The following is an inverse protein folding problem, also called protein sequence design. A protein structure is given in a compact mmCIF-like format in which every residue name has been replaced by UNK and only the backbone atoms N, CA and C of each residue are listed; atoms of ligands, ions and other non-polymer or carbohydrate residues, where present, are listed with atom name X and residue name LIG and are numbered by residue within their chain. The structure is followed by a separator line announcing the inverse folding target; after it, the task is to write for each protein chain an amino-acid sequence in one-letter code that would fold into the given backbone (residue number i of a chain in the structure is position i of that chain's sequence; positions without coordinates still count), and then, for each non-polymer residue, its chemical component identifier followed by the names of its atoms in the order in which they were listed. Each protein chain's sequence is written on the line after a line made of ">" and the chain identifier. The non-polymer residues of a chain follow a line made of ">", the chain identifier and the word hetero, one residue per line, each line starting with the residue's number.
data_IF_360193488278
#
_entry.id   IF_360193488278
#
_cell.length_a   1.000
_cell.length_b   1.000
_cell.length_c   1.000
_cell.angle_alpha   90.00
_cell.angle_beta   90.00
_cell.angle_gamma   90.00
#
_symmetry.space_group_name_H-M   'P 1'
#
loop_
_entity.id
_entity.type
_entity.pdbx_description
1 polymer ?
#
# COMPACT_ATOMS: atom_id res chain seq x y z
N UNK A 1 12.27 23.50 -66.08
CA UNK A 1 11.20 23.84 -65.43
C UNK A 1 10.47 22.53 -64.46
N UNK A 2 9.56 21.81 -65.25
CA UNK A 2 8.66 21.18 -64.91
C UNK A 2 9.24 20.04 -64.25
N UNK A 3 10.37 19.65 -64.88
CA UNK A 3 11.03 18.40 -64.48
C UNK A 3 11.90 18.20 -62.79
N UNK A 4 12.21 19.19 -62.74
CA UNK A 4 12.08 19.77 -61.54
C UNK A 4 11.02 19.61 -60.14
N UNK A 5 10.16 20.04 -60.63
CA UNK A 5 9.01 20.31 -59.92
C UNK A 5 8.57 18.67 -59.59
N UNK A 6 8.72 18.03 -60.67
CA UNK A 6 7.86 16.27 -60.82
C UNK A 6 8.93 15.21 -59.69
N UNK A 7 10.22 16.16 -59.29
CA UNK A 7 11.25 15.37 -58.85
C UNK A 7 11.03 15.67 -57.33
N UNK A 8 10.46 17.16 -57.02
CA UNK A 8 10.39 17.44 -55.55
C UNK A 8 8.85 16.62 -54.96
N UNK A 9 8.10 16.60 -55.73
CA UNK A 9 6.87 15.80 -55.51
C UNK A 9 6.91 14.31 -55.35
N UNK A 10 7.56 14.21 -56.49
CA UNK A 10 8.05 12.36 -55.81
C UNK A 10 8.97 12.20 -54.68
N UNK A 11 9.50 13.13 -54.57
CA UNK A 11 10.80 13.35 -53.30
C UNK A 11 10.27 13.34 -51.44
N UNK A 12 9.14 14.18 -51.81
CA UNK A 12 8.10 14.32 -50.79
C UNK A 12 7.03 13.73 -50.32
N UNK A 13 6.55 13.04 -51.39
CA UNK A 13 5.72 11.68 -51.68
C UNK A 13 6.30 10.87 -50.93
N UNK A 14 7.51 10.50 -50.90
CA UNK A 14 8.28 9.02 -50.39
C UNK A 14 8.95 9.78 -49.05
N UNK A 15 8.90 10.79 -48.99
CA UNK A 15 9.28 11.23 -47.69
C UNK A 15 7.93 11.11 -46.56
N UNK A 16 6.72 11.45 -47.13
CA UNK A 16 5.45 11.39 -46.15
C UNK A 16 4.98 9.76 -45.90
N UNK A 17 5.43 9.12 -47.11
CA UNK A 17 4.79 7.78 -46.76
C UNK A 17 6.16 6.83 -45.99
N UNK A 18 7.21 7.01 -46.05
CA UNK A 18 8.24 6.90 -44.94
C UNK A 18 8.02 7.45 -43.55
N UNK A 19 7.10 9.25 -43.08
CA UNK A 19 6.66 9.25 -41.59
C UNK A 19 5.48 8.51 -41.22
N UNK A 20 4.24 8.22 -42.25
CA UNK A 20 3.15 7.49 -41.87
C UNK A 20 3.60 6.24 -41.71
N UNK A 21 4.62 5.00 -42.28
CA UNK A 21 5.41 3.88 -41.88
C UNK A 21 5.75 3.97 -40.51
N UNK A 22 6.67 5.23 -40.52
CA UNK A 22 7.21 5.24 -39.07
C UNK A 22 6.19 5.84 -37.60
N UNK A 23 5.06 6.37 -38.20
CA UNK A 23 4.58 6.50 -37.25
C UNK A 23 3.75 5.60 -36.56
N UNK A 24 3.18 4.34 -37.83
CA UNK A 24 2.35 3.29 -37.73
C UNK A 24 2.92 2.30 -36.60
N UNK A 25 4.42 2.30 -37.45
CA UNK A 25 5.65 1.32 -36.79
C UNK A 25 5.74 1.58 -35.27
N UNK A 26 5.75 3.35 -34.66
CA UNK A 26 5.71 3.81 -33.32
C UNK A 26 4.43 3.54 -32.76
N UNK A 27 3.04 3.64 -33.41
CA UNK A 27 2.16 2.96 -32.33
C UNK A 27 1.52 1.80 -32.53
N UNK A 28 2.53 0.75 -33.06
CA UNK A 28 2.08 -0.59 -33.29
C UNK A 28 3.57 -1.13 -31.98
N UNK A 29 4.64 -0.55 -32.13
CA UNK A 29 5.55 -1.16 -30.51
C UNK A 29 4.67 -0.27 -29.61
N UNK A 30 4.38 1.27 -29.34
CA UNK A 30 3.40 1.74 -28.31
C UNK A 30 2.26 0.72 -27.73
N UNK A 31 1.94 -0.19 -28.10
CA UNK A 31 0.85 -1.19 -27.68
C UNK A 31 0.90 -1.90 -26.76
N UNK A 32 2.24 -3.05 -27.36
CA UNK A 32 2.54 -4.03 -25.73
C UNK A 32 3.56 -3.29 -24.75
N UNK A 33 3.95 -1.64 -24.63
CA UNK A 33 3.82 -1.18 -22.76
C UNK A 33 2.73 -0.94 -22.61
N UNK A 34 1.79 -1.84 -22.47
CA UNK A 34 0.96 -2.27 -20.64
C UNK A 34 2.08 -2.73 -19.92
N UNK A 35 2.42 -2.02 -18.85
CA UNK A 35 3.32 -2.55 -17.94
C UNK A 35 2.53 -3.81 -17.44
N UNK A 36 3.27 -4.53 -17.67
CA UNK A 36 2.46 -5.88 -17.53
C UNK A 36 2.62 -5.89 -15.98
N UNK A 37 1.49 -6.14 -15.48
CA UNK A 37 1.31 -6.40 -13.66
C UNK A 37 2.11 -7.89 -13.04
N UNK A 38 3.24 -7.68 -11.88
CA UNK A 38 3.75 -8.70 -11.02
C UNK A 38 2.97 -9.30 -10.52
N UNK A 39 2.60 -10.52 -10.72
CA UNK A 39 1.69 -11.28 -9.70
C UNK A 39 1.82 -12.14 -8.49
N UNK A 40 2.31 -11.96 -7.24
CA UNK A 40 2.36 -12.43 -6.14
C UNK A 40 1.56 -13.82 -6.13
N UNK A 41 2.18 -15.25 -5.73
CA UNK A 41 1.88 -16.55 -5.57
C UNK A 41 1.99 -16.59 -3.98
N UNK A 42 1.43 -16.86 -3.56
CA UNK A 42 1.58 -17.53 -1.66
C UNK A 42 1.66 -18.78 -1.77
N UNK A 43 2.82 -19.11 -1.69
CA UNK A 43 2.79 -20.69 -1.54
C UNK A 43 2.96 -21.60 -0.37
N UNK A 44 1.35 -21.51 0.46
CA UNK A 44 1.02 -22.57 1.60
C UNK A 44 1.99 -23.46 2.44
N UNK A 45 2.59 -24.06 1.41
CA UNK A 45 4.06 -24.88 1.90
C UNK A 45 4.69 -25.16 2.39
N UNK A 46 5.72 -23.44 1.36
CA UNK A 46 6.63 -22.86 1.91
C UNK A 46 7.10 -22.90 3.47
N UNK A 47 8.15 -23.51 3.88
CA UNK A 47 8.45 -23.78 5.13
C UNK A 47 8.89 -22.26 5.77
N UNK A 48 9.40 -21.26 4.67
CA UNK A 48 10.20 -20.60 5.04
C UNK A 48 9.37 -19.41 5.89
N UNK A 49 8.28 -19.16 5.18
CA UNK A 49 7.55 -18.17 6.06
C UNK A 49 6.13 -19.16 6.61
N UNK A 50 5.32 -18.20 7.45
CA UNK A 50 4.10 -18.55 7.76
C UNK A 50 3.54 -17.81 7.58
N UNK A 51 2.03 -18.23 7.19
CA UNK A 51 1.04 -17.78 6.56
C UNK A 51 -0.39 -16.80 7.69
N UNK A 52 -0.17 -16.10 7.74
CA UNK A 52 -1.90 -15.81 8.64
C UNK A 52 -2.74 -14.81 7.45
N UNK A 53 -3.98 -15.39 7.85
CA UNK A 53 -5.00 -14.72 6.75
C UNK A 53 -6.20 -14.20 7.91
N UNK A 54 -6.49 -12.65 8.02
CA UNK A 54 -7.51 -12.35 8.46
C UNK A 54 -9.16 -11.60 7.16
N UNK A 55 -9.51 -11.49 8.06
CA UNK A 55 -11.18 -10.69 6.97
C UNK A 55 -11.31 -9.45 8.01
N UNK A 56 -11.36 -8.11 7.82
CA UNK A 56 -11.54 -6.82 8.43
C UNK A 56 -13.14 -6.23 7.70
N UNK A 57 -13.61 -6.05 8.79
CA UNK A 57 -15.09 -5.38 8.39
C UNK A 57 -15.18 -4.01 8.43
N UNK A 58 -15.48 -2.76 7.18
CA UNK A 58 -15.14 -1.59 6.88
C UNK A 58 -16.73 -0.88 7.73
N UNK A 59 -17.40 -1.79 8.40
CA UNK A 59 -18.82 -0.96 8.73
C UNK A 59 -18.71 -0.32 9.90
N UNK A 60 -17.95 -0.99 10.80
CA UNK A 60 -17.94 0.46 12.48
C UNK A 60 -16.79 1.44 12.44
N UNK A 61 -15.91 1.37 11.24
CA UNK A 61 -14.61 2.37 11.31
C UNK A 61 -15.28 3.67 9.65
N UNK A 62 -15.83 2.91 8.70
CA UNK A 62 -15.94 3.12 7.67
C UNK A 62 -17.43 3.63 7.46
N UNK A 63 -18.51 3.04 8.20
CA UNK A 63 -20.41 2.85 7.98
C UNK A 63 -20.71 2.73 6.30
N UNK A 64 -19.47 1.80 5.64
CA UNK A 64 -19.42 0.82 4.61
C UNK A 64 -19.53 -0.25 4.71
N UNK A 65 -20.27 -1.44 4.24
CA UNK A 65 -20.68 -2.60 4.25
C UNK A 65 -19.70 -3.59 3.40
N UNK A 66 -18.19 -3.09 3.14
CA UNK A 66 -16.96 -4.31 2.60
C UNK A 66 -16.07 -4.83 3.40
N UNK A 67 -15.70 -5.48 3.14
CA UNK A 67 -14.37 -6.34 3.62
C UNK A 67 -13.12 -6.12 3.12
N UNK A 68 -12.35 -6.27 4.11
CA UNK A 68 -10.85 -6.12 3.51
C UNK A 68 -10.00 -7.65 4.16
N UNK A 69 -9.45 -8.13 2.98
CA UNK A 69 -8.45 -9.43 3.12
C UNK A 69 -7.41 -9.14 3.43
N UNK A 70 -6.66 -9.79 4.36
CA UNK A 70 -4.97 -9.50 4.60
C UNK A 70 -4.48 -10.90 5.06
N UNK A 71 -3.08 -10.81 3.99
CA UNK A 71 -2.38 -12.32 4.50
C UNK A 71 -0.88 -11.28 4.89
N UNK A 72 -0.57 -11.81 5.97
CA UNK A 72 0.59 -11.78 6.72
C UNK A 72 1.60 -13.01 6.58
N UNK A 73 2.78 -12.82 5.56
CA UNK A 73 3.14 -13.30 5.39
C UNK A 73 4.94 -13.24 6.02
N UNK A 74 4.97 -13.66 6.99
CA UNK A 74 5.88 -14.01 8.60
C UNK A 74 7.13 -14.94 8.41
N UNK A 75 8.23 -13.85 8.42
CA UNK A 75 9.61 -14.41 8.14
C UNK A 75 9.97 -14.31 9.32
N UNK A 76 10.19 -15.37 10.40
CA UNK A 76 10.86 -15.21 11.70
C UNK A 76 12.21 -15.20 11.17
N UNK A 77 12.86 -14.74 12.40
CA UNK A 77 14.26 -14.65 12.74
C UNK A 77 14.72 -15.91 12.28
N UNK A 78 14.66 -17.14 13.05
CA UNK A 78 15.15 -18.14 12.58
C UNK A 78 15.34 -18.81 10.97
N UNK A 79 14.12 -17.90 10.18
CA UNK A 79 14.10 -18.69 8.87
C UNK A 79 14.97 -17.80 7.90
N UNK A 80 15.53 -16.61 8.85
CA UNK A 80 16.67 -15.75 7.66
C UNK A 80 18.13 -16.13 7.85
N UNK A 81 18.51 -17.58 7.75
CA UNK A 81 19.46 -17.75 7.95
C UNK A 81 20.55 -17.66 6.78
N UNK A 82 19.84 -16.92 5.44
CA UNK A 82 20.97 -16.54 4.49
C UNK A 82 21.46 -15.66 4.91
N UNK A 83 22.32 -15.33 5.00
CA UNK A 83 23.81 -14.27 5.71
C UNK A 83 23.16 -12.73 4.86
N UNK A 84 22.30 -12.38 4.33
CA UNK A 84 21.68 -10.67 3.67
C UNK A 84 20.68 -10.46 4.22
N UNK A 85 19.85 -11.39 4.92
CA UNK A 85 18.56 -10.87 5.36
C UNK A 85 18.84 -10.06 7.44
N UNK A 86 18.87 -9.38 7.44
CA UNK A 86 18.30 -8.35 8.81
C UNK A 86 17.86 -9.90 9.93
N UNK A 87 18.31 -9.62 11.47
CA UNK A 87 18.19 -10.71 12.35
C UNK A 87 16.89 -10.61 13.10
N UNK A 88 15.88 -9.62 12.50
CA UNK A 88 15.03 -9.48 12.78
C UNK A 88 13.32 -9.85 12.17
N UNK A 89 12.31 -10.39 12.76
CA UNK A 89 11.30 -10.90 12.07
C UNK A 89 10.88 -9.90 10.88
N UNK A 90 9.92 -10.28 9.61
CA UNK A 90 9.82 -9.61 8.82
C UNK A 90 8.46 -9.88 8.00
N UNK A 91 7.27 -8.85 8.30
CA UNK A 91 6.14 -9.19 7.43
C UNK A 91 5.89 -8.16 6.58
N UNK A 92 5.46 -9.33 5.44
CA UNK A 92 4.76 -8.65 4.20
C UNK A 92 3.22 -8.85 4.19
N UNK A 93 2.84 -7.61 4.54
CA UNK A 93 1.47 -7.49 4.79
C UNK A 93 0.40 -7.50 3.06
N UNK A 94 0.18 -8.18 2.97
CA UNK A 94 -0.82 -8.06 1.64
C UNK A 94 -2.02 -8.05 1.80
N UNK A 95 -2.81 -6.54 1.17
CA UNK A 95 -4.13 -6.03 2.14
C UNK A 95 -4.62 -6.39 0.22
N UNK A 96 -5.59 -6.90 0.64
CA UNK A 96 -6.81 -6.45 -0.63
C UNK A 96 -7.99 -5.63 -0.36
N UNK A 97 -7.92 -4.51 -1.12
CA UNK A 97 -8.77 -3.94 -0.96
C UNK A 97 -10.12 -3.56 -2.11
N UNK A 98 -11.16 -3.79 -1.35
CA UNK A 98 -12.54 -3.89 -2.19
C UNK A 98 -12.49 -3.31 -3.56
N UNK A 99 -12.94 -3.53 -4.71
CA UNK A 99 -13.23 -2.54 -5.67
C UNK A 99 -14.25 -1.56 -4.87
N UNK A 100 -14.17 -0.03 -5.03
CA UNK A 100 -15.02 0.87 -4.73
C UNK A 100 -16.42 1.25 -5.69
N UNK A 101 -16.53 0.06 -6.21
CA UNK A 101 -17.51 0.47 -7.28
C UNK A 101 -18.59 -0.74 -7.53
N UNK A 102 -17.52 -2.24 -6.80
CA UNK A 102 -18.93 -3.45 -7.20
C UNK A 102 -18.38 -3.81 -5.77
N UNK A 103 -17.73 -3.63 -4.69
CA UNK A 103 -17.17 -4.11 -3.40
C UNK A 103 -16.23 -5.69 -3.29
N UNK A 104 -16.42 -5.93 -4.63
CA UNK A 104 -15.22 -7.23 -4.97
C UNK A 104 -14.10 -6.68 -4.78
N UNK A 105 -13.60 -8.02 -4.13
CA UNK A 105 -11.70 -8.50 -3.57
C UNK A 105 -11.45 -9.11 -5.14
N UNK A 106 -11.64 -9.52 -5.49
CA UNK A 106 -11.37 -10.76 -6.60
C UNK A 106 -11.85 -10.96 -7.81
N UNK A 107 -10.88 -11.13 -9.15
CA UNK A 107 -11.90 -10.61 -10.20
C UNK A 107 -10.82 -12.24 -10.92
N UNK A 108 -12.22 -12.93 -11.93
CA UNK A 108 -11.28 -14.05 -13.00
C UNK A 108 -10.53 -13.43 -13.73
N UNK A 109 -8.97 -13.99 -13.54
CA UNK A 109 -8.30 -13.60 -14.97
C UNK A 109 -7.86 -14.75 -15.51
N UNK A 110 -7.20 -14.89 -16.60
CA UNK A 110 -6.51 -16.13 -17.73
C UNK A 110 -5.07 -16.53 -17.53
N UNK A 111 -4.94 -17.81 -16.89
CA UNK A 111 -3.94 -18.56 -16.23
C UNK A 111 -2.52 -17.90 -17.59
N UNK A 112 -2.71 -17.35 -18.30
CA UNK A 112 -1.95 -17.40 -19.67
C UNK A 112 -1.35 -16.15 -19.28
N UNK A 113 -2.36 -15.26 -18.76
CA UNK A 113 -1.47 -13.44 -18.28
C UNK A 113 -0.71 -13.36 -17.26
N UNK A 114 -0.75 -14.83 -16.15
CA UNK A 114 0.02 -14.49 -15.31
C UNK A 114 1.28 -15.92 -15.75
N UNK A 115 1.72 -16.48 -16.22
CA UNK A 115 2.57 -17.67 -16.12
C UNK A 115 3.93 -17.49 -16.50
N UNK A 116 4.25 -15.97 -17.16
CA UNK A 116 5.70 -15.47 -17.08
C UNK A 116 5.49 -14.15 -15.99
N UNK A 117 4.98 -13.94 -15.16
CA UNK A 117 5.07 -12.48 -14.20
C UNK A 117 4.85 -12.80 -12.92
N UNK A 118 5.01 -14.02 -12.06
CA UNK A 118 4.77 -14.34 -10.89
C UNK A 118 5.98 -14.43 -10.36
N UNK A 119 5.77 -14.03 -9.07
CA UNK A 119 7.02 -13.84 -8.46
C UNK A 119 6.41 -14.41 -6.71
N UNK A 120 7.40 -15.15 -6.03
CA UNK A 120 7.01 -15.91 -4.79
C UNK A 120 7.43 -14.96 -3.56
N UNK A 121 6.79 -14.79 -1.93
CA UNK A 121 7.45 -13.98 -1.32
C UNK A 121 8.70 -13.81 -0.82
N UNK A 122 9.44 -14.99 -0.42
CA UNK A 122 10.77 -14.78 -0.55
C UNK A 122 11.49 -13.86 -1.63
N UNK A 123 11.25 -14.43 -2.90
CA UNK A 123 11.55 -13.29 -3.35
C UNK A 123 11.36 -11.96 -3.49
N UNK A 124 10.35 -11.53 -3.80
CA UNK A 124 9.61 -9.83 -3.53
C UNK A 124 9.97 -9.62 -2.10
N UNK A 125 10.02 -10.17 -1.46
CA UNK A 125 10.60 -9.48 -0.28
C UNK A 125 12.47 -9.19 -0.48
N UNK A 126 13.16 -10.00 -0.35
CA UNK A 126 14.72 -9.96 -1.31
C UNK A 126 14.48 -8.83 -2.28
N UNK A 127 13.32 -8.34 -2.91
CA UNK A 127 13.66 -7.39 -4.04
C UNK A 127 13.43 -6.04 -3.60
N UNK A 128 12.63 -5.96 -2.42
CA UNK A 128 12.51 -4.45 -1.51
C UNK A 128 13.40 -4.97 -0.45
N UNK A 129 14.35 -5.17 0.23
CA UNK A 129 15.04 -5.78 1.04
C UNK A 129 16.22 -4.79 0.84
N UNK A 130 16.85 -4.72 -0.19
CA UNK A 130 18.01 -4.21 -0.48
C UNK A 130 18.06 -2.94 0.30
N UNK A 131 17.28 -2.57 0.43
CA UNK A 131 16.56 -1.09 0.71
C UNK A 131 17.97 -0.39 2.34
N UNK A 132 17.55 -1.29 2.93
CA UNK A 132 18.84 -0.60 3.82
C UNK A 132 19.93 -0.81 3.99
N UNK A 133 20.72 -1.69 3.07
CA UNK A 133 21.86 -0.83 2.15
C UNK A 133 22.18 -0.15 1.33
N UNK A 134 21.72 0.91 1.54
CA UNK A 134 22.23 2.37 0.48
C UNK A 134 21.76 2.51 -0.83
N UNK A 135 20.67 2.12 -0.74
CA UNK A 135 19.46 2.83 -1.85
C UNK A 135 18.64 3.28 -1.33
N UNK A 136 18.73 5.03 -1.47
CA UNK A 136 17.64 5.79 -1.07
C UNK A 136 16.16 5.76 -1.38
N UNK A 137 15.60 4.82 -1.33
CA UNK A 137 14.07 4.99 -1.92
C UNK A 137 13.09 4.04 -0.63
N UNK A 138 12.97 4.55 0.64
CA UNK A 138 11.72 3.96 1.63
C UNK A 138 10.39 4.12 0.85
N UNK A 139 10.11 4.78 -0.11
CA UNK A 139 8.80 4.66 -1.27
C UNK A 139 8.75 2.83 -1.74
N UNK A 140 9.68 2.09 -1.45
CA UNK A 140 9.50 0.65 -2.13
C UNK A 140 9.14 -0.36 -1.17
N UNK A 141 9.13 0.30 -0.16
CA UNK A 141 8.07 -0.44 0.75
C UNK A 141 6.73 -0.67 1.32
N UNK A 142 5.88 -0.01 0.54
CA UNK A 142 4.09 0.06 0.37
C UNK A 142 4.54 0.54 -0.77
N UNK A 143 3.30 -0.71 -1.72
CA UNK A 143 3.45 -0.81 -3.34
C UNK A 143 1.45 -1.21 -3.45
N UNK A 144 1.17 0.06 -4.01
CA UNK A 144 -0.36 -0.22 -4.54
C UNK A 144 -0.71 -0.33 -5.99
N UNK A 145 -0.90 -1.83 -6.05
CA UNK A 145 -0.85 -1.97 -7.74
C UNK A 145 -0.39 -2.49 -8.27
N UNK A 146 0.83 -2.30 -8.38
CA UNK A 146 2.15 -2.87 -9.20
C UNK A 146 2.46 -4.16 -8.75
N UNK A 147 2.06 -5.01 -8.00
CA UNK A 147 1.78 -6.31 -7.88
C UNK A 147 0.38 -6.51 -7.10
N UNK A 148 -0.29 -7.70 -7.64
CA UNK A 148 -1.32 -8.12 -7.32
C UNK A 148 -1.40 -9.41 -6.70
N UNK A 149 -2.33 -10.04 -5.72
CA UNK A 149 -2.18 -11.36 -5.31
C UNK A 149 -3.01 -12.13 -6.42
N UNK A 150 -2.44 -13.21 -6.84
CA UNK A 150 -3.25 -14.01 -7.87
C UNK A 150 -3.64 -15.57 -6.88
N UNK A 151 -4.37 -16.00 -7.03
CA UNK A 151 -4.73 -17.51 -6.60
C UNK A 151 -5.33 -18.44 -7.34
N UNK A 152 -5.23 -20.09 -7.50
CA UNK A 152 -5.98 -20.83 -8.07
C UNK A 152 -7.07 -21.30 -7.42
N UNK A 153 -8.66 -21.44 -7.85
CA UNK A 153 -9.68 -22.31 -7.22
C UNK A 153 -10.28 -22.77 -8.60
N UNK A 154 -10.16 -24.49 -8.05
CA UNK A 154 -11.02 -25.08 -9.14
C UNK A 154 -10.24 -24.78 -10.32
N UNK A 155 -9.38 -24.76 -10.38
CA UNK A 155 -8.54 -24.52 -12.34
C UNK A 155 -8.59 -23.31 -12.76
N UNK A 156 -9.55 -22.29 -11.93
CA UNK A 156 -10.08 -20.88 -12.37
C UNK A 156 -8.45 -19.95 -11.83
N UNK A 157 -8.46 -18.97 -12.46
CA UNK A 157 -7.22 -18.00 -11.75
C UNK A 157 -7.95 -17.07 -11.19
N UNK A 158 -8.19 -16.14 -9.95
CA UNK A 158 -8.02 -15.29 -9.62
C UNK A 158 -6.82 -13.60 -9.09
N UNK A 159 -7.43 -13.15 -9.59
CA UNK A 159 -6.48 -11.71 -8.89
C UNK A 159 -7.28 -10.85 -8.18
N UNK A 160 -6.29 -10.28 -7.37
CA UNK A 160 -7.08 -9.15 -6.53
C UNK A 160 -7.34 -7.70 -7.02
N UNK A 161 -8.75 -7.38 -7.27
CA UNK A 161 -9.08 -6.11 -7.23
C UNK A 161 -8.53 -4.79 -7.64
N UNK A 162 -7.96 -4.64 -6.25
CA UNK A 162 -7.08 -3.50 -5.50
C UNK A 162 -6.33 -4.28 -4.12
N UNK A 163 -4.68 -4.18 -4.47
CA UNK A 163 -3.69 -4.97 -3.71
C UNK A 163 -3.19 -3.89 -3.47
N UNK A 164 -2.74 -3.81 -2.00
CA UNK A 164 -1.41 -3.09 -1.24
C UNK A 164 -0.54 -3.98 -0.64
N UNK A 165 0.59 -3.67 -0.94
CA UNK A 165 1.71 -4.85 -0.06
C UNK A 165 3.16 -3.97 0.59
N UNK A 166 2.99 -4.08 2.07
CA UNK A 166 3.44 -3.51 2.73
C UNK A 166 4.78 -4.17 3.34
N UNK A 167 6.02 -3.91 3.67
CA UNK A 167 6.88 -4.60 4.54
C UNK A 167 7.13 -3.81 6.06
N UNK A 168 7.14 -5.09 6.63
CA UNK A 168 7.59 -4.24 7.99
C UNK A 168 8.75 -5.13 8.65
N UNK A 169 9.67 -4.52 9.66
CA UNK A 169 10.55 -5.29 9.78
C UNK A 169 10.28 -4.66 11.79
N UNK A 170 10.04 -6.27 12.50
CA UNK A 170 9.84 -5.56 14.37
C UNK A 170 10.91 -5.64 14.75
N UNK A 171 11.07 -4.73 15.64
CA UNK A 171 12.16 -4.28 16.34
C UNK A 171 12.21 -4.54 17.77
N UNK A 172 12.55 -5.34 18.78
CA UNK A 172 11.57 -5.62 19.81
C UNK A 172 12.17 -5.01 20.62
N UNK A 173 13.51 -4.61 20.81
CA UNK A 173 14.37 -2.97 21.35
C UNK A 173 14.96 -1.75 20.35
N UNK A 174 14.14 -0.71 20.20
CA UNK A 174 14.63 0.39 19.70
C UNK A 174 16.76 0.89 20.13
N UNK A 175 17.08 1.72 19.53
CA UNK A 175 18.05 1.70 19.79
C UNK A 175 17.89 3.31 20.40
N UNK A 176 18.42 3.49 21.95
CA UNK A 176 17.99 4.91 22.08
C UNK A 176 17.92 6.27 21.84
N UNK A 177 18.87 5.90 21.40
CA UNK A 177 19.83 7.35 20.45
C UNK A 177 19.40 7.41 19.09
N UNK A 178 18.53 6.80 18.24
CA UNK A 178 18.18 6.94 17.27
C UNK A 178 16.90 6.26 17.00
N UNK A 179 16.44 7.09 15.86
CA UNK A 179 14.78 7.26 15.75
C UNK A 179 14.40 5.96 14.77
N UNK A 180 13.57 5.31 14.53
CA UNK A 180 13.19 4.21 13.65
C UNK A 180 12.85 4.88 12.57
N UNK A 181 13.24 3.97 11.42
CA UNK A 181 13.05 4.42 9.77
C UNK A 181 11.54 3.66 9.96
N UNK A 182 11.57 4.37 8.26
CA UNK A 182 10.12 3.66 7.87
C UNK A 182 9.88 2.09 7.72
N UNK A 183 8.75 1.30 7.72
CA UNK A 183 8.76 0.18 8.06
C UNK A 183 9.25 -0.78 8.88
N UNK A 184 9.82 0.28 10.01
CA UNK A 184 10.79 -0.64 11.58
C UNK A 184 8.95 -0.51 12.34
N UNK A 185 8.99 -1.58 12.79
CA UNK A 185 7.81 -1.26 14.08
C UNK A 185 8.53 -1.39 15.70
N UNK A 186 9.15 -0.69 15.93
CA UNK A 186 10.54 -0.44 17.09
C UNK A 186 8.86 -0.76 18.46
N UNK A 187 8.98 -1.53 19.33
CA UNK A 187 8.29 -2.17 20.28
C UNK A 187 7.82 -1.59 21.80
N UNK A 188 9.18 -1.16 21.97
CA UNK A 188 10.04 -0.55 23.27
C UNK A 188 9.88 1.27 23.00
N UNK A 189 9.81 1.65 21.52
CA UNK A 189 9.77 3.18 21.78
C UNK A 189 8.99 3.90 22.67
N UNK A 190 9.17 5.37 22.92
CA UNK A 190 8.25 6.13 23.38
C UNK A 190 6.63 6.25 22.32
N UNK A 191 5.84 5.81 23.03
CA UNK A 191 4.46 6.10 22.73
C UNK A 191 4.10 7.28 22.69
N UNK A 192 3.31 7.37 21.65
CA UNK A 192 3.17 8.97 20.65
C UNK A 192 1.55 8.62 20.51
N UNK A 193 0.80 9.16 20.91
CA UNK A 193 -0.54 9.24 20.58
C UNK A 193 -1.04 9.98 19.18
N UNK A 194 -1.82 10.07 18.13
CA UNK A 194 -2.28 10.58 16.94
C UNK A 194 -2.85 12.21 17.78
N UNK A 195 -3.69 12.03 18.87
CA UNK A 195 -4.14 13.37 19.76
C UNK A 195 -3.37 13.94 20.09
N UNK A 196 -2.24 13.74 20.92
CA UNK A 196 -1.05 14.36 21.80
C UNK A 196 -0.25 15.00 20.28
N UNK A 197 -0.08 14.18 19.02
CA UNK A 197 0.62 14.82 18.00
C UNK A 197 0.21 16.08 17.60
N UNK A 198 -1.30 15.75 17.21
CA UNK A 198 -2.16 17.01 16.49
C UNK A 198 -2.22 18.20 17.74
N UNK A 199 -2.01 17.97 19.16
CA UNK A 199 -2.48 18.95 19.81
C UNK A 199 -0.75 20.23 19.88
N UNK A 200 -0.08 19.38 19.81
CA UNK A 200 1.38 19.98 19.77
C UNK A 200 2.10 20.74 18.58
N UNK A 201 1.67 20.04 17.48
CA UNK A 201 1.58 20.43 15.76
C UNK A 201 0.25 20.67 15.41
N UNK A 202 -0.59 22.19 15.79
CA UNK A 202 -1.84 22.00 15.31
C UNK A 202 -2.02 22.41 13.67
N UNK A 203 -2.70 21.17 12.63
CA UNK A 203 -2.56 21.79 11.69
C UNK A 203 -2.92 23.22 10.82
N UNK A 204 -3.60 24.28 11.34
CA UNK A 204 -3.84 25.68 11.49
C UNK A 204 -2.67 26.21 11.34
N UNK A 205 -1.83 26.09 12.08
CA UNK A 205 -0.52 27.05 12.34
C UNK A 205 0.43 26.48 11.21
N UNK A 206 0.65 24.91 11.23
CA UNK A 206 1.33 24.02 10.63
C UNK A 206 1.16 24.05 9.60
N UNK A 207 0.29 23.73 8.74
CA UNK A 207 -0.60 23.93 7.50
C UNK A 207 0.78 23.88 6.05
N UNK A 208 1.80 24.43 6.01
CA UNK A 208 3.07 24.14 5.30
C UNK A 208 4.40 23.35 6.07
N UNK A 209 4.05 22.90 7.27
CA UNK A 209 4.83 21.82 7.62
C UNK A 209 4.36 20.57 8.05
N UNK A 210 3.19 20.40 8.20
CA UNK A 210 2.58 18.87 9.02
C UNK A 210 2.47 18.45 6.90
N UNK A 211 3.40 16.86 7.02
CA UNK A 211 2.78 15.95 6.42
C UNK A 211 1.74 15.19 7.14
N UNK A 212 0.62 15.80 7.57
CA UNK A 212 -0.50 15.41 8.36
C UNK A 212 -0.47 13.59 7.85
N UNK A 213 -0.57 12.96 8.09
CA UNK A 213 -0.66 11.39 7.58
C UNK A 213 -2.09 11.04 8.02
N UNK A 214 -2.87 11.92 8.87
CA UNK A 214 -3.80 11.73 9.14
C UNK A 214 -4.71 12.58 8.16
N UNK A 215 -5.52 11.89 7.25
CA UNK A 215 -6.57 12.57 6.95
C UNK A 215 -7.67 13.16 7.46
N UNK A 216 -6.92 14.14 8.24
CA UNK A 216 -8.27 14.84 8.89
C UNK A 216 -9.00 15.65 8.05
N UNK A 217 -10.40 15.62 8.18
CA UNK A 217 -11.60 16.22 7.15
C UNK A 217 -10.96 16.93 6.75
N UNK A 218 -10.77 17.85 5.89
CA UNK A 218 -10.44 19.02 5.38
C UNK A 218 -9.01 19.73 5.53
N UNK A 219 -8.34 18.87 6.33
CA UNK A 219 -6.91 19.44 6.63
C UNK A 219 -6.11 18.97 5.67
N UNK A 220 -6.01 19.03 4.50
CA UNK A 220 -4.71 19.08 3.65
C UNK A 220 -3.96 19.30 3.84
N UNK A 221 -2.39 18.82 4.27
CA UNK A 221 -1.38 19.33 4.66
C UNK A 221 -0.46 18.51 3.35
N UNK A 222 0.86 19.49 2.89
CA UNK A 222 1.62 18.70 1.72
C UNK A 222 2.58 18.67 2.81
N UNK A 223 2.88 16.94 2.96
CA UNK A 223 3.68 16.57 3.24
C UNK A 223 5.63 16.46 2.79
N UNK A 224 5.47 17.49 1.81
CA UNK A 224 6.27 17.57 0.95
C UNK A 224 7.79 18.90 2.10
N UNK A 225 7.19 19.54 3.40
CA UNK A 225 7.32 19.97 3.83
C UNK A 225 8.06 20.15 5.08
N UNK A 226 7.99 18.85 6.39
CA UNK A 226 8.73 18.51 7.13
C UNK A 226 9.90 17.46 6.74
N UNK A 227 10.99 18.03 6.49
CA UNK A 227 12.04 17.56 6.11
C UNK A 227 11.90 16.41 5.22
N UNK A 228 11.04 16.49 4.45
CA UNK A 228 10.72 15.05 3.71
C UNK A 228 10.59 14.05 4.34
N UNK A 229 11.08 12.60 3.79
CA UNK A 229 11.21 11.39 4.17
C UNK A 229 11.77 10.92 5.54
N UNK A 230 12.46 11.83 5.96
CA UNK A 230 12.62 11.86 7.58
C UNK A 230 12.14 11.92 8.72
N UNK A 231 10.48 12.37 7.94
CA UNK A 231 9.68 12.32 9.00
C UNK A 231 8.76 10.93 9.31
N UNK A 232 8.99 10.06 8.46
CA UNK A 232 8.08 8.59 7.60
C UNK A 232 8.69 7.52 8.60
N UNK A 233 7.72 7.25 9.70
CA UNK A 233 7.94 6.02 10.54
C UNK A 233 6.74 5.52 10.90
N UNK A 234 6.05 4.51 11.42
CA UNK A 234 5.23 3.72 12.41
C UNK A 234 5.61 4.47 14.03
N UNK A 235 4.50 5.28 14.32
CA UNK A 235 4.51 5.84 15.58
C UNK A 235 3.73 4.54 16.21
N UNK A 236 4.66 3.87 17.79
CA UNK A 236 4.00 2.86 18.49
C UNK A 236 2.93 4.10 19.44
N UNK A 237 1.77 3.73 19.77
CA UNK A 237 0.80 4.65 19.74
C UNK A 237 0.17 3.64 21.32
N UNK A 238 -0.55 3.13 21.33
CA UNK A 238 -0.64 2.40 22.72
C UNK A 238 -0.68 0.78 22.68
N UNK A 239 -0.21 0.20 23.97
CA UNK A 239 -0.18 -1.12 23.88
C UNK A 239 -1.32 -2.00 24.60
N UNK A 240 -2.32 -2.35 23.83
CA UNK A 240 -3.56 -3.70 24.28
C UNK A 240 -3.22 -4.71 24.79
N UNK A 241 -3.98 -5.35 25.60
CA UNK A 241 -4.70 -6.42 25.99
C UNK A 241 -5.64 -7.52 24.72
N UNK A 242 -4.80 -8.41 24.03
CA UNK A 242 -5.53 -9.15 22.93
C UNK A 242 -5.81 -10.76 23.64
N UNK A 243 -7.13 -10.34 23.75
CA UNK A 243 -7.84 -11.87 24.39
C UNK A 243 -7.14 -12.91 23.33
N UNK A 244 -7.13 -14.17 24.46
CA UNK A 244 -6.12 -15.15 24.07
C UNK A 244 -4.67 -15.03 23.38
N UNK A 245 -4.19 -13.81 22.72
CA UNK A 245 -2.63 -13.72 22.39
C UNK A 245 -1.72 -12.79 23.55
N UNK A 246 -2.30 -12.12 24.39
CA UNK A 246 -1.34 -11.73 25.39
C UNK A 246 -1.70 -10.30 25.00
N UNK A 247 -0.36 -9.57 24.49
CA UNK A 247 -0.47 -7.73 24.39
C UNK A 247 -0.22 -7.76 22.73
N UNK A 248 -0.90 -6.61 22.47
CA UNK A 248 -0.68 -6.15 20.99
C UNK A 248 -0.43 -4.85 20.81
N UNK A 249 0.58 -4.45 19.93
CA UNK A 249 1.34 -3.15 19.87
C UNK A 249 0.80 -2.37 18.58
N UNK A 250 -0.37 -1.14 19.33
CA UNK A 250 -0.90 -0.07 18.55
C UNK A 250 0.29 0.74 17.81
N UNK A 251 -0.06 0.92 16.36
CA UNK A 251 0.90 1.68 15.74
C UNK A 251 0.42 2.91 14.71
N UNK A 252 0.28 3.96 14.45
CA UNK A 252 -0.06 4.67 13.48
C UNK A 252 1.31 5.26 12.11
N UNK A 253 0.80 5.22 11.17
CA UNK A 253 1.37 5.64 10.17
C UNK A 253 1.94 6.88 9.85
N UNK A 254 3.13 7.32 10.10
CA UNK A 254 3.30 8.94 9.58
C UNK A 254 4.19 8.79 8.09
N UNK A 255 3.96 9.40 6.75
CA UNK A 255 4.22 8.60 5.45
C UNK A 255 3.66 10.21 4.91
N UNK A 256 4.54 10.65 3.60
CA UNK A 256 3.88 11.46 2.74
C UNK A 256 2.69 11.56 2.52
N UNK A 257 1.86 12.97 1.66
CA UNK A 257 0.74 12.78 0.43
C UNK A 257 1.08 13.48 -0.65
N UNK A 258 1.43 12.14 -1.37
CA UNK A 258 2.03 12.91 -2.92
C UNK A 258 1.12 12.52 -3.64
N UNK A 259 -0.08 12.87 -4.00
CA UNK A 259 -0.80 12.67 -4.75
C UNK A 259 -1.68 14.12 -5.50
N UNK A 260 -1.61 14.13 -6.69
CA UNK A 260 -2.53 15.14 -7.99
C UNK A 260 -4.01 14.45 -8.07
N UNK A 261 -3.39 12.94 -8.67
CA UNK A 261 -4.40 12.46 -9.21
C UNK A 261 -4.79 10.88 -9.45
N UNK A 262 -3.95 10.44 -8.29
CA UNK A 262 -4.23 9.02 -7.87
C UNK A 262 -4.44 8.80 -5.98
N UNK A 263 -4.37 7.37 -5.36
CA UNK A 263 -4.63 7.15 -3.99
C UNK A 263 -3.22 7.38 -4.13
N UNK A 264 -3.28 8.08 -2.36
CA UNK A 264 -1.65 8.03 -1.72
C UNK A 264 -1.69 6.95 -1.11
N UNK A 265 -1.38 5.75 -1.62
CA UNK A 265 -0.69 4.63 -1.41
C UNK A 265 0.39 4.88 -0.29
N UNK A 266 1.40 6.01 -0.20
CA UNK A 266 2.64 5.86 0.57
C UNK A 266 1.55 5.61 2.04
N UNK A 267 0.72 6.52 2.42
CA UNK A 267 0.07 6.43 3.68
C UNK A 267 -0.12 4.40 4.14
N UNK A 268 -0.37 3.51 3.12
CA UNK A 268 -0.71 2.35 3.24
C UNK A 268 -1.58 1.96 4.22
N UNK A 269 -1.71 1.12 5.12
CA UNK A 269 -2.01 0.99 6.73
C UNK A 269 -1.91 2.10 7.50
N UNK A 270 -2.73 2.84 7.77
CA UNK A 270 -2.40 4.02 8.39
C UNK A 270 -2.62 4.23 10.24
N UNK A 271 -3.40 2.91 10.33
CA UNK A 271 -3.28 2.79 12.31
C UNK A 271 -4.00 1.54 12.10
N UNK A 272 -2.73 0.44 13.00
CA UNK A 272 -2.92 -0.87 12.88
C UNK A 272 -2.56 -1.49 14.29
N UNK A 273 -2.42 -2.85 14.26
CA UNK A 273 -2.14 -3.96 15.44
C UNK A 273 -1.38 -4.38 15.39
N UNK A 274 -0.16 -4.74 15.82
CA UNK A 274 0.65 -6.21 15.57
C UNK A 274 0.66 -7.14 17.02
N UNK A 275 0.69 -8.07 16.57
CA UNK A 275 0.67 -9.42 17.72
C UNK A 275 1.69 -10.09 17.48
N UNK A 276 2.67 -10.29 18.47
CA UNK A 276 4.14 -11.69 18.55
C UNK A 276 3.44 -12.76 18.23
N UNK A 277 3.60 -13.26 16.68
CA UNK A 277 3.01 -14.62 15.87
C UNK A 277 2.00 -14.63 15.61
N UNK A 278 1.53 -13.30 15.60
CA UNK A 278 -0.20 -13.40 14.67
C UNK A 278 0.35 -12.12 13.98
N UNK A 279 1.33 -11.64 13.86
CA UNK A 279 1.63 -10.58 12.68
C UNK A 279 0.17 -9.50 12.99
N UNK A 280 -0.01 -8.66 11.94
CA UNK A 280 -1.22 -7.07 11.92
C UNK A 280 -2.51 -8.42 11.51
N UNK A 281 -3.35 -8.27 12.81
CA UNK A 281 -4.04 -8.49 13.39
C UNK A 281 -5.65 -7.11 13.15
N UNK A 282 -5.25 -6.24 12.69
CA UNK A 282 -6.35 -4.80 12.18
C UNK A 282 -5.64 -3.53 11.36
N UNK A 283 -6.43 -3.00 10.85
CA UNK A 283 -5.87 -1.99 10.47
C UNK A 283 -7.31 -1.08 10.05
N UNK A 284 -6.46 0.39 9.59
CA UNK A 284 -7.24 1.21 8.73
C UNK A 284 -6.24 1.50 7.34
N UNK A 285 -7.39 2.04 6.19
CA UNK A 285 -7.02 1.77 5.27
C UNK A 285 -7.66 3.63 4.58
N UNK A 286 -7.10 4.42 5.63
CA UNK A 286 -7.59 5.56 5.49
C UNK A 286 -7.99 6.26 4.12
N UNK A 287 -6.47 6.49 3.41
CA UNK A 287 -6.34 6.65 1.71
C UNK A 287 -7.08 5.85 0.80
N UNK A 288 -7.34 4.97 1.30
CA UNK A 288 -8.54 4.09 0.13
C UNK A 288 -9.98 4.72 -0.01
N UNK A 289 -10.48 4.83 1.51
CA UNK A 289 -11.90 5.08 1.76
C UNK A 289 -12.14 6.74 1.55
N UNK A 290 -11.42 7.52 2.06
CA UNK A 290 -11.58 8.97 2.29
C UNK A 290 -11.50 9.72 1.00
N UNK A 291 -10.85 9.44 -0.42
CA UNK A 291 -11.03 10.38 -1.43
C UNK A 291 -10.32 9.79 -3.04
N UNK A 292 -11.89 8.93 -2.71
CA UNK A 292 -11.07 8.27 -4.06
C UNK A 292 -10.66 8.60 -5.43
N UNK A 293 -10.12 8.68 -6.61
CA UNK A 293 -9.67 9.07 -7.32
C UNK A 293 -10.60 9.76 -8.38
N UNK A 294 -10.18 10.76 -9.15
CA UNK A 294 -11.37 11.26 -10.14
C UNK A 294 -12.11 10.80 -11.69
N UNK A 295 -11.07 9.88 -11.74
CA UNK A 295 -11.60 8.57 -12.60
C UNK A 295 -12.26 7.83 -12.36
N UNK A 296 -12.79 7.07 -10.93
CA UNK A 296 -13.28 6.56 -10.39
C UNK A 296 -14.72 6.92 -10.32
N UNK A 297 -14.45 8.16 -10.09
CA UNK A 297 -16.05 9.51 -9.99
C UNK A 297 -16.39 9.37 -10.87
N UNK A 298 -16.16 9.70 -12.00
CA UNK A 298 -16.08 9.50 -14.15
C UNK A 298 -16.81 8.21 -13.86
N UNK A 299 -16.65 6.77 -13.71
CA UNK A 299 -16.46 5.60 -14.01
C UNK A 299 -18.42 5.24 -13.64
N UNK A 300 -18.34 5.24 -12.13
CA UNK A 300 -19.15 4.92 -11.13
C UNK A 300 -20.82 5.76 -11.39
N UNK A 301 -20.66 6.99 -11.93
CA UNK A 301 -21.99 7.49 -11.99
C UNK A 301 -22.47 8.05 -11.00
N UNK A 302 -21.29 8.55 -9.91
CA UNK A 302 -21.70 9.03 -8.70
C UNK A 302 -22.44 7.60 -7.61
N UNK A 303 -21.88 6.19 -7.85
CA UNK A 303 -22.47 5.18 -6.96
C UNK A 303 -20.81 5.12 -6.40
N UNK A 304 -20.34 5.54 -5.75
CA UNK A 304 -19.13 5.15 -5.12
C UNK A 304 -19.80 5.08 -3.87
N UNK A 305 -18.95 3.91 -3.11
CA UNK A 305 -18.66 3.40 -1.65
C UNK A 305 -17.39 4.16 -0.97
N UNK A 306 -17.48 5.44 -1.20
CA UNK A 306 -16.30 6.03 -0.46
C UNK A 306 -17.29 5.98 1.14
N UNK A 307 -16.42 6.10 2.12
CA UNK A 307 -17.05 5.98 3.79
C UNK A 307 -18.31 6.82 3.54
N UNK A 308 -18.58 6.76 4.58
CA UNK A 308 -20.23 7.55 4.70
C UNK A 308 -20.41 8.27 5.86
N UNK A 309 -19.13 8.09 6.85
CA UNK A 309 -19.31 9.20 8.11
C UNK A 309 -19.15 10.78 7.57
N UNK A 310 -19.51 11.53 8.51
CA UNK A 310 -19.19 12.97 8.74
C UNK A 310 -17.87 13.21 8.87
N UNK A 311 -17.48 14.37 8.91
CA UNK A 311 -16.25 15.13 8.94
C UNK A 311 -15.91 14.70 10.69
N UNK A 312 -16.63 14.81 11.25
CA UNK A 312 -16.38 14.66 12.91
C UNK A 312 -16.19 13.55 13.26
N UNK A 313 -17.23 12.89 12.75
CA UNK A 313 -17.33 10.66 13.07
C UNK A 313 -15.75 10.73 12.71
N UNK A 314 -14.96 11.09 11.16
CA UNK A 314 -14.27 10.26 10.43
C UNK A 314 -12.70 10.95 11.33
N UNK A 315 -12.76 12.33 11.39
CA UNK A 315 -11.90 12.41 12.29
C UNK A 315 -11.91 12.29 14.17
N UNK A 316 -12.99 12.45 14.74
CA UNK A 316 -13.30 11.35 16.01
C UNK A 316 -12.51 9.80 15.80
N UNK A 317 -12.68 9.25 14.64
CA UNK A 317 -12.52 7.52 14.56
C UNK A 317 -10.85 7.54 14.39
N UNK A 318 -10.25 9.08 13.68
CA UNK A 318 -8.86 9.29 13.61
C UNK A 318 -8.02 9.48 14.83
N UNK A 319 -8.60 10.92 15.54
CA UNK A 319 -8.03 11.07 17.01
C UNK A 319 -8.11 10.20 18.05
N UNK A 320 -9.39 9.05 17.90
CA UNK A 320 -9.66 7.74 19.01
C UNK A 320 -8.59 6.48 18.86
N UNK A 321 -8.15 6.92 17.52
CA UNK A 321 -7.12 5.66 17.00
C UNK A 321 -7.78 4.18 16.61
N UNK A 322 -9.28 4.50 16.17
CA UNK A 322 -9.79 3.37 15.97
C UNK A 322 -9.06 2.40 14.84
N UNK A 323 -9.57 1.09 14.79
CA UNK A 323 -9.27 0.18 13.66
C UNK A 323 -10.22 -0.89 13.35
N UNK A 324 -10.11 -1.26 12.46
CA UNK A 324 -11.06 -2.66 12.44
C UNK A 324 -10.00 -3.61 12.58
N UNK A 325 -10.78 -4.54 13.38
CA UNK A 325 -10.06 -5.78 14.13
C UNK A 325 -10.63 -7.37 13.36
N UNK A 326 -9.79 -8.26 12.98
CA UNK A 326 -10.36 -9.48 12.72
C UNK A 326 -11.05 -10.44 13.79
N UNK A 327 -12.05 -10.67 12.71
CA UNK A 327 -13.32 -11.33 13.53
C UNK A 327 -12.87 -12.47 14.70
N UNK A 328 -11.98 -12.92 14.90
CA UNK A 328 -11.34 -13.64 15.27
C UNK A 328 -10.59 -12.64 17.14
N UNK A 329 -10.43 -12.41 17.16
CA UNK A 329 -10.01 -11.44 18.12
C UNK A 329 -10.68 -10.13 18.66
N UNK A 330 -10.43 -10.23 20.07
CA UNK A 330 -10.90 -9.30 20.72
C UNK A 330 -10.06 -8.17 21.28
N UNK A 331 -10.34 -6.87 21.96
CA UNK A 331 -9.37 -5.57 22.44
C UNK A 331 -9.93 -5.41 23.10
N UNK A 332 -8.98 -5.20 24.73
CA UNK A 332 -9.85 -4.64 26.10
C UNK A 332 -9.62 -3.46 26.03
#
# INVERSE_FOLDING_TARGET
>A
MIMKEIHEKIKAKGQNVNKFFLLIFLLVIGFDAIAQGKYLVIDSTDTGYATKHYRLNTRELYDTDFNIETFNIIFSEKNNSSKNLNQYERILLVSLLPDISTGKLWEEIDAKDIKEHTIGPAEYVRSISPVLGFKNNVFDLKKFNQTRLVTEEKGKWWVSSNCLIESFEIVPNGLPFFSGIYGQLILDQNMVAIKEFVEKYPPEEYKDVLGIPLLLSGRGGRADNLNGWRTWKEFLSKIVSVNGSGKGYQFWTCAATNVADNYDASQGVGRFIYVPGEGIIGGSYDFYFLRPPSYYLAKSGNKIYSHRLTSEQWDKNILEEKVMIAESFTID
#
